data_IF_525640107651
#
_entry.id   IF_525640107651
#
_cell.length_a   1.000
_cell.length_b   1.000
_cell.length_c   1.000
_cell.angle_alpha   90.00
_cell.angle_beta   90.00
_cell.angle_gamma   90.00
#
_symmetry.space_group_name_H-M   'P 1'
#
loop_
_entity.id
_entity.type
_entity.pdbx_description
1 polymer ?
#
# COMPACT_ATOMS: atom_id res chain seq x y z
N UNK A 1 28.11 -0.36 -15.43
CA UNK A 1 28.44 -1.11 -14.35
C UNK A 1 27.22 0.67 -13.52
N UNK A 2 25.71 0.06 -13.54
CA UNK A 2 24.75 1.31 -13.25
C UNK A 2 24.51 1.36 -11.73
N UNK A 3 25.10 2.58 -11.36
CA UNK A 3 25.19 3.37 -10.37
C UNK A 3 24.10 3.00 -9.85
N UNK A 4 23.36 2.56 -8.55
CA UNK A 4 22.35 2.61 -7.80
C UNK A 4 22.26 3.58 -7.03
N UNK A 5 21.42 4.89 -7.90
CA UNK A 5 21.09 6.52 -7.31
C UNK A 5 19.96 5.76 -6.16
N UNK A 6 20.76 6.39 -5.07
CA UNK A 6 19.48 6.52 -3.92
C UNK A 6 18.26 7.39 -4.02
N UNK A 7 18.75 8.56 -5.09
CA UNK A 7 17.94 9.48 -5.59
C UNK A 7 16.63 9.23 -6.66
N UNK A 8 15.02 9.13 -6.35
CA UNK A 8 14.59 8.95 -7.05
C UNK A 8 13.92 10.70 -8.39
N UNK A 9 13.99 10.65 -9.21
CA UNK A 9 13.95 11.33 -9.85
C UNK A 9 12.43 11.42 -10.46
N UNK A 10 11.94 12.40 -10.79
CA UNK A 10 10.74 12.91 -11.64
C UNK A 10 10.32 12.02 -12.44
N UNK A 11 10.92 12.17 -13.55
CA UNK A 11 10.93 10.67 -14.96
C UNK A 11 10.54 9.56 -14.28
N UNK A 12 11.75 8.96 -12.93
CA UNK A 12 11.08 7.32 -12.43
C UNK A 12 10.08 7.00 -12.06
N UNK A 13 9.63 8.27 -11.06
CA UNK A 13 8.49 8.61 -9.90
C UNK A 13 7.30 8.24 -11.00
N UNK A 14 6.93 9.52 -12.22
CA UNK A 14 5.90 9.27 -13.09
C UNK A 14 6.22 8.05 -14.06
N UNK A 15 7.05 7.18 -13.97
CA UNK A 15 6.82 5.86 -14.87
C UNK A 15 6.45 4.56 -13.88
N UNK A 16 6.68 5.12 -12.67
CA UNK A 16 6.33 4.24 -11.74
C UNK A 16 4.87 4.24 -11.45
N UNK A 17 4.52 5.52 -11.17
CA UNK A 17 2.77 6.16 -11.34
C UNK A 17 1.76 5.41 -12.43
N UNK A 18 3.09 5.37 -13.47
CA UNK A 18 1.72 5.00 -14.51
C UNK A 18 1.92 3.88 -14.89
N UNK A 19 2.82 2.84 -14.03
CA UNK A 19 2.91 1.42 -14.18
C UNK A 19 1.83 0.97 -13.30
N UNK A 20 2.17 1.89 -12.27
CA UNK A 20 1.44 0.98 -10.86
C UNK A 20 -0.44 1.37 -11.35
N UNK A 21 -0.47 2.18 -11.80
CA UNK A 21 -1.91 2.39 -12.49
C UNK A 21 -2.18 1.43 -13.63
N UNK A 22 -1.61 0.84 -14.40
CA UNK A 22 -1.78 0.16 -15.67
C UNK A 22 -1.30 -1.51 -15.13
N UNK A 23 -0.75 -1.96 -13.83
CA UNK A 23 -0.60 -2.98 -13.63
C UNK A 23 -0.79 -3.04 -11.84
N UNK A 24 -1.71 -2.32 -11.13
CA UNK A 24 -1.59 -2.37 -10.23
C UNK A 24 -0.35 -2.77 -8.81
N UNK A 25 -0.69 -2.36 -7.57
CA UNK A 25 0.74 -2.37 -6.41
C UNK A 25 1.08 -4.13 -6.45
N UNK A 26 1.08 -5.10 -7.17
CA UNK A 26 1.45 -6.09 -6.93
C UNK A 26 2.82 -7.05 -7.34
N UNK A 27 2.79 -6.51 -8.51
CA UNK A 27 3.81 -7.59 -9.38
C UNK A 27 5.04 -6.26 -9.50
N UNK A 28 5.39 -6.15 -8.22
CA UNK A 28 6.56 -5.07 -8.42
C UNK A 28 7.95 -5.38 -9.33
N UNK A 29 8.46 -6.74 -9.58
CA UNK A 29 9.49 -7.60 -10.53
C UNK A 29 9.07 -7.08 -11.82
N UNK A 30 7.68 -7.19 -12.36
CA UNK A 30 7.26 -6.48 -13.63
C UNK A 30 7.64 -5.32 -13.57
N UNK A 31 7.06 -4.21 -12.90
CA UNK A 31 6.75 -2.51 -12.49
C UNK A 31 8.74 -2.57 -12.72
N UNK A 32 9.67 -3.38 -12.25
CA UNK A 32 10.99 -2.88 -12.35
C UNK A 32 11.60 -3.13 -13.76
N UNK A 33 11.34 -3.91 -14.74
CA UNK A 33 11.83 -4.18 -15.47
C UNK A 33 11.43 -2.32 -16.46
N UNK A 34 11.03 -2.02 -16.58
CA UNK A 34 10.57 -0.73 -17.02
C UNK A 34 11.62 0.23 -16.53
N UNK A 35 11.74 -0.07 -15.87
CA UNK A 35 12.39 1.60 -14.84
C UNK A 35 14.31 1.29 -14.49
N UNK A 36 15.18 1.66 -15.61
CA UNK A 36 16.23 0.81 -15.64
C UNK A 36 16.87 1.35 -14.17
N UNK A 37 17.84 0.57 -13.55
CA UNK A 37 18.61 1.25 -12.52
C UNK A 37 17.96 0.55 -11.34
N UNK A 38 16.02 0.72 -10.83
CA UNK A 38 15.66 0.48 -10.24
C UNK A 38 15.28 -1.34 -9.90
N UNK A 39 15.29 -1.38 -8.85
CA UNK A 39 15.43 -3.24 -8.33
C UNK A 39 13.46 -2.78 -7.95
N UNK A 40 12.79 -4.29 -8.17
CA UNK A 40 11.29 -4.26 -7.70
C UNK A 40 11.38 -4.13 -6.42
N UNK A 41 12.16 -4.67 -5.73
CA UNK A 41 12.13 -3.65 -3.96
C UNK A 41 11.89 -2.65 -3.97
N UNK A 42 13.04 -1.72 -4.99
CA UNK A 42 13.23 0.08 -4.98
C UNK A 42 12.02 0.45 -5.28
N UNK A 43 11.15 -0.35 -6.02
CA UNK A 43 10.19 0.29 -6.97
C UNK A 43 8.89 0.58 -5.98
N UNK A 44 8.64 -0.92 -4.57
CA UNK A 44 7.87 -0.97 -3.66
C UNK A 44 8.06 -0.13 -3.10
N UNK A 45 9.44 0.06 -2.26
CA UNK A 45 10.03 1.32 -1.07
C UNK A 45 9.80 2.79 -1.57
N UNK A 46 9.38 2.75 -2.57
CA UNK A 46 9.15 4.29 -3.54
C UNK A 46 7.48 4.21 -2.99
N UNK A 47 6.89 3.41 -3.75
CA UNK A 47 5.47 3.53 -3.79
C UNK A 47 4.73 3.48 -2.58
N UNK A 48 5.19 2.95 -1.53
CA UNK A 48 4.45 2.68 0.11
C UNK A 48 5.25 4.23 0.52
N UNK A 49 6.12 4.55 0.66
CA UNK A 49 6.79 5.80 0.99
C UNK A 49 6.50 7.26 0.36
N UNK A 50 5.68 7.23 -0.31
CA UNK A 50 5.09 8.22 -0.88
C UNK A 50 5.09 9.26 0.24
N UNK A 51 5.34 10.48 0.62
CA UNK A 51 5.26 11.57 1.41
C UNK A 51 3.46 12.07 1.39
N UNK A 52 3.09 11.72 2.44
CA UNK A 52 1.66 11.98 2.22
C UNK A 52 1.61 13.45 2.13
N UNK A 53 0.45 14.73 1.68
CA UNK A 53 0.78 15.93 1.04
C UNK A 53 0.28 16.58 2.42
N UNK A 54 -0.19 15.83 3.19
CA UNK A 54 -0.49 16.43 4.67
C UNK A 54 1.09 16.27 5.91
N UNK A 55 1.18 15.41 5.39
CA UNK A 55 2.97 15.71 6.55
C UNK A 55 3.46 17.08 6.14
N UNK A 56 3.44 18.05 7.65
CA UNK A 56 3.74 19.59 7.52
C UNK A 56 5.24 18.98 8.10
N UNK A 57 6.27 20.09 7.29
CA UNK A 57 7.62 19.73 7.46
C UNK A 57 8.20 21.26 8.92
N UNK A 58 7.33 20.96 9.47
CA UNK A 58 7.48 22.16 11.08
C UNK A 58 8.47 21.46 12.06
N UNK A 59 8.96 22.00 12.70
CA UNK A 59 9.64 21.76 14.21
C UNK A 59 8.69 20.77 14.65
N UNK A 60 9.77 19.91 15.49
CA UNK A 60 8.42 19.09 16.53
C UNK A 60 8.26 19.78 17.31
N UNK A 61 6.66 19.86 17.85
CA UNK A 61 6.41 20.23 19.38
C UNK A 61 7.67 19.42 20.61
N UNK A 62 7.38 19.74 21.66
CA UNK A 62 7.72 19.67 23.24
C UNK A 62 6.55 17.85 23.18
N UNK A 63 5.77 18.09 23.15
CA UNK A 63 4.71 16.99 23.17
C UNK A 63 5.00 15.73 22.02
N UNK A 64 5.57 15.70 21.06
CA UNK A 64 5.48 15.02 19.72
C UNK A 64 7.22 14.43 20.25
N UNK A 65 8.37 15.26 20.74
CA UNK A 65 9.52 14.77 21.21
C UNK A 65 9.24 14.06 22.06
N UNK A 66 8.74 14.27 23.41
CA UNK A 66 8.76 13.89 24.39
C UNK A 66 7.62 12.33 23.81
N UNK A 67 6.90 12.48 23.01
CA UNK A 67 6.47 10.60 22.76
C UNK A 67 6.96 10.21 21.34
N UNK A 68 8.11 10.86 20.92
CA UNK A 68 9.68 9.85 20.25
C UNK A 68 10.26 9.69 21.30
N UNK A 69 10.60 10.04 22.01
CA UNK A 69 11.52 9.95 23.24
C UNK A 69 10.81 8.55 24.31
N UNK A 70 9.89 8.76 24.20
CA UNK A 70 9.05 7.07 24.75
C UNK A 70 9.03 6.32 23.73
N UNK A 71 9.27 6.34 22.42
CA UNK A 71 9.57 5.31 21.53
C UNK A 71 10.79 5.05 21.09
N UNK A 72 11.67 5.55 21.71
CA UNK A 72 13.49 5.55 21.67
C UNK A 72 14.08 4.18 21.97
N UNK A 73 13.23 3.41 22.71
CA UNK A 73 13.22 2.11 23.15
C UNK A 73 13.00 1.02 21.81
N UNK A 74 12.29 1.67 20.62
CA UNK A 74 11.63 0.77 19.56
C UNK A 74 12.77 1.05 18.36
N UNK A 75 13.28 -0.07 17.74
CA UNK A 75 13.25 0.36 16.13
C UNK A 75 12.41 1.29 14.87
N UNK A 76 12.98 1.97 14.38
CA UNK A 76 11.96 3.36 13.75
C UNK A 76 10.97 1.67 12.72
N UNK A 77 11.71 0.75 12.31
CA UNK A 77 10.96 0.04 11.62
C UNK A 77 9.59 -0.97 12.18
N UNK A 78 9.75 -1.00 13.61
CA UNK A 78 8.97 -1.49 14.44
C UNK A 78 8.05 -0.78 14.81
N UNK A 79 8.10 0.47 14.97
CA UNK A 79 7.28 1.75 15.17
C UNK A 79 6.23 1.73 14.14
N UNK A 80 7.00 1.97 12.24
CA UNK A 80 6.58 2.34 11.07
C UNK A 80 5.36 0.81 11.18
N UNK A 81 6.36 -0.07 11.53
CA UNK A 81 4.93 -1.52 11.08
C UNK A 81 4.01 -1.56 12.22
N UNK A 82 4.21 -1.24 13.52
CA UNK A 82 3.09 -1.59 14.70
C UNK A 82 2.15 -0.09 13.69
N UNK A 83 2.29 1.03 13.50
CA UNK A 83 1.47 2.03 12.89
C UNK A 83 0.45 1.67 11.95
N UNK A 84 1.17 1.00 10.69
CA UNK A 84 0.61 0.17 9.72
C UNK A 84 -0.24 -0.51 9.64
N UNK A 85 0.25 -1.63 10.55
CA UNK A 85 -0.65 -2.50 11.03
C UNK A 85 -2.06 -2.14 11.54
N UNK A 86 -1.97 -0.94 12.71
CA UNK A 86 -3.15 -0.83 13.48
C UNK A 86 -3.79 0.36 12.50
N UNK A 87 -3.66 0.87 11.25
CA UNK A 87 -4.22 1.82 10.83
C UNK A 87 -5.16 1.12 9.59
N UNK A 88 -4.11 0.03 8.83
CA UNK A 88 -4.89 -1.21 8.05
C UNK A 88 -6.24 -1.84 8.55
N UNK A 89 -6.04 -2.26 9.82
CA UNK A 89 -7.26 -2.38 10.66
C UNK A 89 -8.02 -1.80 10.78
N UNK A 90 -8.10 -0.80 11.48
CA UNK A 90 -8.80 0.40 11.42
C UNK A 90 -9.63 0.84 9.86
N UNK A 91 -8.97 0.72 9.02
CA UNK A 91 -10.02 0.91 7.62
C UNK A 91 -10.30 -0.49 7.03
N UNK A 92 -10.37 -1.36 7.74
CA UNK A 92 -10.78 -2.63 6.98
C UNK A 92 -12.28 -2.86 8.01
N UNK A 93 -12.60 -2.06 9.03
CA UNK A 93 -13.67 -2.03 9.64
C UNK A 93 -14.69 -1.18 9.84
N UNK A 94 -15.06 -0.97 8.80
CA UNK A 94 -16.12 0.12 7.52
C UNK A 94 -16.65 -0.82 6.84
N UNK A 95 -16.90 -1.99 6.89
CA UNK A 95 -17.97 -2.86 6.03
C UNK A 95 -18.73 -3.26 7.13
N UNK A 96 -20.23 -2.58 7.76
CA UNK A 96 -20.76 -3.62 8.48
C UNK A 96 -22.30 -3.44 8.07
N UNK A 97 -22.68 -4.87 7.59
CA UNK A 97 -24.30 -5.15 7.44
C UNK A 97 -25.14 -4.69 6.59
N UNK A 98 -25.46 -5.01 5.53
CA UNK A 98 -26.98 -5.30 5.29
C UNK A 98 -27.11 -6.11 4.01
N UNK A 99 -28.24 -6.57 4.19
CA UNK A 99 -28.83 -8.14 3.59
C UNK A 99 -28.24 -9.17 3.34
N UNK A 100 -28.55 -10.26 3.95
CA UNK A 100 -29.22 -11.87 3.79
C UNK A 100 -30.21 -11.57 3.55
N UNK A 101 -30.83 -11.93 2.22
CA UNK A 101 -31.65 -12.80 1.83
C UNK A 101 -31.73 -13.75 0.87
N UNK A 102 -31.81 -14.91 1.46
CA UNK A 102 -32.48 -16.08 1.64
C UNK A 102 -33.14 -16.23 -0.28
N UNK A 103 -33.16 -17.28 -0.86
CA UNK A 103 -33.10 -18.77 -0.30
C UNK A 103 -33.49 -19.49 -1.39
N UNK A 104 -32.99 -21.04 -1.86
CA UNK A 104 -33.03 -22.09 -2.42
C UNK A 104 -33.74 -21.55 -4.01
N UNK A 105 -32.65 -22.31 -4.88
CA UNK A 105 -33.23 -22.39 -6.10
C UNK A 105 -33.38 -24.39 -5.91
N UNK A 106 -34.83 -24.56 -6.01
CA UNK A 106 -35.77 -25.40 -5.82
C UNK A 106 -35.54 -26.47 -7.43
N UNK A 107 -35.56 -27.90 -7.06
CA UNK A 107 -35.46 -28.32 -8.40
C UNK A 107 -36.78 -28.89 -8.81
N UNK A 108 -36.45 -29.57 -9.98
CA UNK A 108 -37.58 -29.80 -10.82
C UNK A 108 -38.52 -28.66 -11.93
N UNK A 109 -38.70 -29.13 -13.10
CA UNK A 109 -39.42 -30.23 -14.12
C UNK A 109 -39.33 -29.93 -15.49
N UNK A 110 -38.93 -30.84 -15.95
CA UNK A 110 -39.69 -31.71 -16.80
C UNK A 110 -39.10 -32.10 -18.43
N UNK A 111 -39.23 -32.94 -18.74
CA UNK A 111 -39.06 -33.29 -20.82
C UNK A 111 -40.68 -32.97 -20.94
N UNK A 112 -40.52 -32.61 -22.46
CA UNK A 112 -40.35 -33.93 -23.35
C UNK A 112 -40.13 -33.89 -24.91
N UNK A 113 -39.69 -35.45 -25.13
CA UNK A 113 -40.16 -35.80 -26.71
C UNK A 113 -39.24 -35.49 -27.87
N UNK A 114 -38.75 -36.31 -28.73
CA UNK A 114 -38.34 -36.49 -29.66
C UNK A 114 -37.65 -37.37 -29.93
#
# INVERSE_FOLDING_TARGET
MDRVTWTWRAEEDEALRRLVERHGPRNWSLISRSIPGRSGKSCRLRWCNQPSPWVEHRPFTIEEDETITRLSGRTDNAIKNHLYSALKRKCSSSVDDTEGFATAVDLQHGSPTG
#
